data_IF_327522883125
#
_entry.id   IF_327522883125
#
_cell.length_a   1.000
_cell.length_b   1.000
_cell.length_c   1.000
_cell.angle_alpha   90.00
_cell.angle_beta   90.00
_cell.angle_gamma   90.00
#
_symmetry.space_group_name_H-M   'P 1'
#
loop_
_entity.id
_entity.type
_entity.pdbx_description
1 polymer ?
#
# COMPACT_ATOMS: atom_id res chain seq x y z
N UNK A 1 -4.87 -11.27 5.58
CA UNK A 1 -5.06 -13.17 5.26
C UNK A 1 -4.78 -13.59 4.10
N UNK A 2 -3.81 -14.47 3.68
CA UNK A 2 -3.14 -14.67 2.25
C UNK A 2 -4.30 -15.84 1.50
N UNK A 3 -5.09 -15.65 1.04
CA UNK A 3 -5.93 -16.39 -0.32
C UNK A 3 -4.50 -16.10 -1.16
N UNK A 4 -4.48 -17.03 -1.65
CA UNK A 4 -4.04 -18.07 -2.68
C UNK A 4 -3.24 -19.04 -2.72
N UNK A 5 -4.21 -20.05 -2.77
CA UNK A 5 -3.06 -21.67 -3.00
C UNK A 5 -3.17 -22.37 -4.28
N UNK A 6 -2.54 -20.84 -5.28
CA UNK A 6 -2.17 -21.36 -6.61
C UNK A 6 -1.15 -22.13 -6.78
N UNK A 7 -1.26 -23.19 -7.31
CA UNK A 7 -0.15 -23.91 -7.81
C UNK A 7 0.99 -23.26 -8.96
N UNK A 8 2.24 -22.57 -8.54
CA UNK A 8 2.77 -21.69 -9.40
C UNK A 8 3.27 -22.49 -10.80
N UNK A 9 3.91 -23.86 -10.87
CA UNK A 9 3.59 -24.70 -11.93
C UNK A 9 2.48 -25.24 -12.96
N UNK A 10 0.92 -24.92 -12.15
CA UNK A 10 -0.35 -24.50 -13.24
C UNK A 10 0.18 -23.35 -13.86
N UNK A 11 -0.29 -22.39 -12.81
CA UNK A 11 0.41 -20.88 -13.33
C UNK A 11 1.28 -20.67 -14.62
N UNK A 12 2.68 -21.12 -14.34
CA UNK A 12 3.34 -21.22 -15.74
C UNK A 12 2.48 -21.47 -16.87
N UNK A 13 1.78 -23.13 -16.55
CA UNK A 13 1.24 -23.96 -17.58
C UNK A 13 0.08 -22.38 -18.50
N UNK A 14 -0.83 -22.20 -17.39
CA UNK A 14 -1.67 -21.08 -17.81
C UNK A 14 -0.79 -20.44 -18.99
N UNK A 15 0.11 -19.27 -18.49
CA UNK A 15 0.64 -18.40 -19.13
C UNK A 15 1.02 -18.94 -21.11
N UNK A 16 2.07 -20.26 -20.53
CA UNK A 16 2.22 -20.87 -21.98
C UNK A 16 1.33 -21.16 -22.85
N UNK A 17 -0.32 -21.61 -22.00
CA UNK A 17 -1.19 -22.30 -23.08
C UNK A 17 -1.47 -20.94 -23.53
N UNK A 18 -1.55 -19.76 -22.94
CA UNK A 18 -2.07 -18.48 -23.46
C UNK A 18 -1.44 -17.75 -24.62
N UNK A 19 0.56 -17.83 -24.79
CA UNK A 19 1.41 -17.66 -24.67
C UNK A 19 1.46 -18.46 -26.48
N UNK A 20 1.46 -19.63 -26.85
CA UNK A 20 1.13 -21.05 -27.89
C UNK A 20 -0.28 -20.86 -28.68
N UNK A 21 -1.12 -21.19 -27.50
CA UNK A 21 -2.52 -21.21 -28.10
C UNK A 21 -3.02 -23.14 -28.53
N UNK A 22 -1.65 -23.67 -27.50
CA UNK A 22 -1.32 -24.92 -27.98
C UNK A 22 -1.09 -25.76 -27.12
N UNK A 23 -1.96 -26.93 -26.61
CA UNK A 23 -1.62 -27.58 -25.36
C UNK A 23 -0.52 -28.75 -25.83
N UNK A 24 -0.49 -28.59 -27.10
CA UNK A 24 1.07 -29.55 -27.25
C UNK A 24 2.01 -28.85 -27.39
N UNK A 25 1.95 -27.36 -27.92
CA UNK A 25 3.63 -27.12 -27.46
C UNK A 25 3.72 -26.59 -26.21
N UNK A 26 2.95 -26.19 -25.62
CA UNK A 26 2.70 -26.15 -23.99
C UNK A 26 3.23 -27.27 -23.36
N UNK A 27 3.17 -28.18 -24.31
CA UNK A 27 3.83 -29.56 -23.31
C UNK A 27 5.08 -29.63 -23.11
N UNK A 28 5.22 -29.56 -24.82
CA UNK A 28 6.82 -29.45 -25.01
C UNK A 28 7.48 -28.43 -24.32
N UNK A 29 7.03 -27.00 -24.03
CA UNK A 29 7.45 -26.08 -23.67
C UNK A 29 7.50 -25.87 -22.00
N UNK A 30 6.73 -26.88 -21.38
CA UNK A 30 6.80 -27.04 -20.22
C UNK A 30 7.78 -28.06 -19.78
N UNK A 31 8.34 -29.17 -20.30
CA UNK A 31 8.74 -30.40 -20.38
C UNK A 31 7.45 -31.36 -19.38
N UNK A 32 6.43 -31.26 -19.87
CA UNK A 32 5.29 -32.30 -19.26
C UNK A 32 4.36 -32.73 -20.25
N UNK A 33 3.39 -33.91 -19.86
CA UNK A 33 2.62 -34.43 -21.11
C UNK A 33 1.54 -33.54 -20.95
N UNK A 34 0.60 -34.00 -22.32
CA UNK A 34 -0.40 -33.18 -23.13
C UNK A 34 -1.64 -33.63 -21.94
N UNK A 35 -1.79 -34.30 -20.90
CA UNK A 35 -2.79 -34.92 -19.70
C UNK A 35 -2.59 -34.24 -18.91
N UNK A 36 -1.16 -33.72 -18.66
CA UNK A 36 -0.95 -33.25 -17.31
C UNK A 36 -1.28 -31.49 -17.29
N UNK A 37 -1.02 -31.47 -18.72
CA UNK A 37 -0.97 -29.57 -19.26
C UNK A 37 -2.68 -29.57 -18.69
N UNK A 38 -3.65 -30.37 -19.22
CA UNK A 38 -5.11 -30.06 -19.26
C UNK A 38 -5.60 -30.47 -18.09
N UNK A 39 -5.28 -31.42 -17.12
CA UNK A 39 -5.37 -31.36 -15.28
C UNK A 39 -4.42 -30.06 -15.05
N UNK A 40 -3.71 -29.42 -15.21
CA UNK A 40 -3.25 -28.35 -14.35
C UNK A 40 -4.63 -26.87 -15.11
N UNK A 41 -4.84 -27.07 -16.10
CA UNK A 41 -5.55 -26.07 -16.56
C UNK A 41 -7.29 -26.18 -15.98
N UNK A 42 -7.72 -27.32 -15.64
CA UNK A 42 -8.81 -27.71 -15.16
C UNK A 42 -8.68 -27.51 -13.52
N UNK A 43 -7.68 -27.99 -12.74
CA UNK A 43 -7.47 -27.49 -11.63
C UNK A 43 -7.42 -25.86 -11.75
N UNK A 44 -6.68 -25.38 -12.58
CA UNK A 44 -7.18 -23.37 -12.26
C UNK A 44 -8.50 -23.17 -12.45
N UNK A 45 -9.55 -23.38 -13.54
CA UNK A 45 -10.45 -23.34 -13.76
C UNK A 45 -11.54 -23.28 -12.67
N UNK A 46 -11.21 -24.61 -11.73
CA UNK A 46 -11.78 -25.35 -10.38
C UNK A 46 -11.58 -24.39 -8.91
N UNK A 47 -10.03 -23.77 -9.06
CA UNK A 47 -9.74 -22.75 -8.27
C UNK A 47 -9.75 -21.73 -8.11
N UNK A 48 -10.45 -20.79 -9.19
CA UNK A 48 -10.64 -19.65 -9.80
C UNK A 48 -12.13 -19.87 -9.52
N UNK A 49 -12.91 -20.60 -9.97
CA UNK A 49 -14.39 -20.37 -9.96
C UNK A 49 -14.78 -20.51 -11.54
N UNK A 50 -13.78 -19.91 -12.43
CA UNK A 50 -14.27 -19.67 -14.10
C UNK A 50 -13.84 -20.15 -14.72
N UNK A 51 -14.67 -20.67 -16.23
CA UNK A 51 -14.29 -21.53 -17.62
C UNK A 51 -13.50 -20.45 -17.82
N UNK A 52 -12.02 -20.54 -17.87
CA UNK A 52 -10.80 -20.14 -18.71
C UNK A 52 -10.81 -20.72 -19.91
N UNK A 53 -11.27 -21.40 -20.43
CA UNK A 53 -10.57 -22.18 -21.99
C UNK A 53 -12.12 -22.83 -22.19
N UNK A 54 -12.44 -22.58 -23.68
CA UNK A 54 -13.52 -23.03 -24.93
C UNK A 54 -12.65 -24.38 -24.94
N UNK A 55 -13.94 -25.26 -24.89
CA UNK A 55 -13.05 -26.70 -25.55
C UNK A 55 -14.17 -26.89 -26.95
N UNK A 56 -13.42 -27.32 -27.77
CA UNK A 56 -14.47 -27.26 -28.89
C UNK A 56 -13.45 -29.00 -29.35
N UNK A 57 -13.82 -29.45 -30.79
CA UNK A 57 -13.06 -30.42 -31.34
C UNK A 57 -12.14 -30.42 -31.85
N UNK A 58 -11.74 -28.87 -32.03
CA UNK A 58 -10.27 -28.41 -32.23
C UNK A 58 -9.24 -28.28 -31.42
N UNK A 59 -9.45 -28.25 -30.17
CA UNK A 59 -8.66 -28.00 -29.28
C UNK A 59 -9.11 -27.65 -27.90
N UNK A 60 -8.48 -26.74 -27.26
CA UNK A 60 -8.91 -26.27 -25.74
C UNK A 60 -8.24 -24.49 -26.22
N UNK A 61 -8.59 -23.64 -26.28
CA UNK A 61 -8.55 -22.50 -26.19
C UNK A 61 -8.64 -21.30 -25.25
N UNK A 62 -7.45 -20.90 -25.29
CA UNK A 62 -8.23 -19.39 -23.81
C UNK A 62 -9.15 -18.70 -24.19
N UNK A 63 -10.49 -17.84 -23.70
CA UNK A 63 -11.07 -17.33 -23.67
C UNK A 63 -10.51 -15.85 -22.99
N UNK A 64 -11.43 -14.64 -23.19
CA UNK A 64 -11.06 -13.64 -22.43
C UNK A 64 -10.42 -13.40 -21.13
N UNK A 65 -10.99 -14.07 -20.44
CA UNK A 65 -10.39 -14.42 -19.12
C UNK A 65 -9.24 -14.92 -18.39
N UNK A 66 -9.54 -16.06 -19.42
CA UNK A 66 -7.87 -16.64 -19.59
C UNK A 66 -6.57 -15.31 -20.21
N UNK A 67 -6.76 -14.70 -20.63
CA UNK A 67 -6.22 -13.53 -21.48
C UNK A 67 -5.74 -12.51 -20.21
N UNK A 68 -7.33 -12.12 -19.29
CA UNK A 68 -6.83 -11.49 -18.35
C UNK A 68 -6.24 -11.78 -17.11
N UNK A 69 -6.86 -13.50 -16.67
CA UNK A 69 -5.45 -13.63 -15.70
C UNK A 69 -4.18 -13.94 -16.28
N UNK A 70 -3.74 -14.46 -17.06
CA UNK A 70 -2.26 -14.36 -17.63
C UNK A 70 -1.47 -13.54 -17.57
N UNK A 71 -2.06 -12.63 -17.73
CA UNK A 71 -1.20 -11.09 -18.20
C UNK A 71 -1.10 -10.82 -16.11
N UNK A 72 -1.49 -11.00 -15.49
CA UNK A 72 -1.23 -10.61 -14.04
C UNK A 72 -0.97 -11.62 -13.47
N UNK A 73 -0.85 -13.09 -13.82
CA UNK A 73 0.23 -14.78 -13.41
C UNK A 73 1.33 -13.98 -13.72
N UNK A 74 1.55 -13.43 -15.34
CA UNK A 74 3.12 -13.41 -16.21
C UNK A 74 3.48 -12.37 -15.22
N UNK A 75 2.93 -11.13 -14.80
CA UNK A 75 4.13 -10.44 -14.07
C UNK A 75 4.02 -11.05 -12.61
N UNK A 76 3.61 -11.47 -11.83
CA UNK A 76 3.76 -12.39 -10.55
C UNK A 76 4.96 -13.41 -10.61
N UNK A 77 4.79 -14.11 -11.80
CA UNK A 77 6.18 -14.98 -12.49
C UNK A 77 7.20 -14.22 -12.59
N UNK A 78 7.21 -12.93 -13.81
CA UNK A 78 8.21 -11.89 -13.75
C UNK A 78 9.00 -11.67 -12.39
N UNK A 79 8.16 -10.97 -11.80
CA UNK A 79 8.68 -10.51 -10.52
C UNK A 79 10.40 -11.79 -9.33
N UNK A 80 8.85 -12.70 -9.44
CA UNK A 80 9.69 -14.16 -8.93
C UNK A 80 10.78 -14.70 -9.22
N UNK A 81 10.97 -14.40 -10.96
CA UNK A 81 11.89 -14.92 -11.65
C UNK A 81 13.08 -14.23 -11.50
N UNK A 82 12.85 -12.71 -11.77
CA UNK A 82 13.59 -11.26 -11.93
C UNK A 82 14.36 -11.64 -10.34
N UNK A 83 13.87 -12.21 -8.95
CA UNK A 83 14.47 -11.92 -7.89
C UNK A 83 15.18 -12.93 -7.69
N UNK A 84 15.06 -14.09 -7.97
CA UNK A 84 15.90 -14.74 -8.05
C UNK A 84 16.75 -15.61 -9.05
N UNK A 85 16.57 -14.81 -10.06
CA UNK A 85 17.59 -15.09 -11.30
C UNK A 85 18.95 -15.00 -10.58
N UNK A 86 19.34 -13.90 -9.39
CA UNK A 86 20.74 -13.42 -8.81
C UNK A 86 20.93 -14.79 -7.56
N UNK A 87 19.97 -15.34 -6.95
CA UNK A 87 19.81 -15.68 -5.97
C UNK A 87 20.00 -17.23 -6.09
N UNK A 88 19.26 -17.78 -6.88
CA UNK A 88 19.24 -19.45 -7.43
C UNK A 88 17.91 -19.63 -8.60
N UNK A 89 19.26 -19.42 -10.02
CA UNK A 89 18.17 -19.48 -10.90
C UNK A 89 16.83 -21.22 -11.02
N UNK A 90 18.00 -21.88 -10.67
CA UNK A 90 16.80 -23.63 -10.66
C UNK A 90 15.54 -23.65 -9.91
N UNK A 91 15.28 -22.31 -9.11
CA UNK A 91 14.03 -22.19 -7.80
C UNK A 91 13.06 -21.75 -8.46
N UNK A 92 13.01 -20.88 -9.63
CA UNK A 92 12.04 -20.60 -10.88
C UNK A 92 11.12 -22.05 -10.84
N UNK A 93 11.85 -23.04 -10.80
CA UNK A 93 11.16 -24.74 -11.35
C UNK A 93 10.82 -25.59 -10.07
N UNK A 94 11.58 -25.05 -8.98
CA UNK A 94 10.69 -25.41 -7.35
C UNK A 94 10.29 -25.07 -6.61
N UNK A 95 10.35 -23.79 -6.76
CA UNK A 95 9.35 -22.75 -5.87
C UNK A 95 7.78 -22.73 -5.75
N UNK A 96 7.61 -23.08 -4.41
CA UNK A 96 6.02 -23.60 -3.92
C UNK A 96 5.28 -22.20 -3.28
N UNK A 97 3.87 -21.83 -3.50
CA UNK A 97 3.18 -21.20 -2.76
C UNK A 97 3.13 -21.57 -1.15
N UNK A 98 3.22 -22.81 -0.73
CA UNK A 98 3.31 -23.16 0.52
C UNK A 98 5.22 -22.49 0.98
N UNK A 99 5.89 -22.69 0.21
CA UNK A 99 7.65 -22.45 0.73
C UNK A 99 7.44 -20.58 1.02
N UNK A 100 6.62 -20.07 0.03
CA UNK A 100 6.73 -18.85 0.18
C UNK A 100 5.83 -18.04 1.14
N UNK A 101 4.96 -19.02 1.17
CA UNK A 101 3.97 -18.50 2.06
C UNK A 101 4.34 -18.60 3.96
N UNK A 102 5.32 -19.82 3.86
CA UNK A 102 6.29 -19.56 5.05
C UNK A 102 7.04 -18.66 5.02
N UNK A 103 7.78 -18.33 4.10
CA UNK A 103 8.82 -17.49 4.40
C UNK A 103 8.21 -16.22 4.60
N UNK A 104 7.05 -15.68 3.86
CA UNK A 104 6.26 -14.36 4.07
C UNK A 104 5.60 -14.55 5.40
N UNK A 105 4.93 -15.55 6.25
CA UNK A 105 4.70 -15.54 7.79
C UNK A 105 5.51 -15.47 8.81
N UNK A 106 6.72 -15.65 8.66
CA UNK A 106 8.12 -16.00 9.66
C UNK A 106 8.19 -14.47 9.65
N UNK A 107 8.75 -14.05 7.83
CA UNK A 107 9.26 -12.37 8.02
C UNK A 107 8.07 -11.37 8.44
N UNK A 108 7.04 -11.98 8.76
CA UNK A 108 6.11 -10.81 9.13
C UNK A 108 5.88 -10.65 10.79
N UNK A 109 6.49 -11.97 11.31
CA UNK A 109 5.66 -12.14 12.49
C UNK A 109 7.48 -12.49 13.40
N UNK A 110 8.44 -12.59 12.63
CA UNK A 110 10.10 -12.46 13.43
C UNK A 110 9.89 -13.93 14.32
N UNK A 111 9.01 -14.88 14.36
CA UNK A 111 8.82 -16.19 14.99
C UNK A 111 7.60 -17.06 14.52
N UNK A 112 8.66 -18.26 14.58
CA UNK A 112 8.42 -19.39 13.78
C UNK A 112 6.68 -19.91 14.61
N UNK A 113 6.62 -19.85 15.30
CA UNK A 113 4.96 -20.16 16.63
C UNK A 113 3.92 -19.47 15.90
N UNK A 114 4.30 -18.10 15.78
CA UNK A 114 3.11 -17.12 16.20
C UNK A 114 3.12 -17.37 14.02
N UNK A 115 4.48 -17.62 13.21
CA UNK A 115 3.98 -17.40 11.98
C UNK A 115 3.12 -18.95 11.19
N UNK A 116 3.25 -19.84 12.16
CA UNK A 116 2.62 -21.58 12.13
C UNK A 116 1.05 -21.00 12.78
N UNK A 117 0.67 -20.50 13.68
CA UNK A 117 -0.57 -20.00 14.28
C UNK A 117 -1.20 -19.11 13.02
N UNK A 118 -0.86 -18.18 12.38
CA UNK A 118 -1.35 -17.41 11.26
C UNK A 118 -1.90 -18.39 10.34
N UNK A 119 -0.91 -18.96 10.27
CA UNK A 119 -1.27 -20.15 8.88
C UNK A 119 -2.00 -20.83 9.26
N UNK A 120 -2.52 -21.34 9.97
CA UNK A 120 -3.20 -22.77 10.83
C UNK A 120 -2.54 -23.90 10.36
N UNK A 121 -1.43 -23.91 10.71
CA UNK A 121 -0.96 -25.53 10.23
C UNK A 121 0.44 -25.32 11.09
N UNK A 122 1.45 -26.61 12.12
CA UNK A 122 1.71 -27.28 12.64
C UNK A 122 3.18 -26.62 12.34
N UNK A 123 3.99 -25.59 13.55
CA UNK A 123 5.16 -25.02 13.88
C UNK A 123 6.73 -25.89 12.96
N UNK A 124 6.48 -27.22 12.84
CA UNK A 124 7.75 -28.18 12.57
C UNK A 124 7.45 -28.33 10.84
N UNK A 125 5.73 -27.57 10.39
CA UNK A 125 5.93 -27.61 9.10
C UNK A 125 6.70 -25.91 8.18
N UNK A 126 6.10 -25.26 9.31
CA UNK A 126 6.69 -23.46 8.36
C UNK A 126 8.06 -23.96 8.32
N UNK A 127 8.99 -24.64 9.85
CA UNK A 127 10.48 -24.48 9.83
C UNK A 127 10.45 -25.61 8.62
N UNK A 128 9.98 -26.62 8.20
CA UNK A 128 10.54 -27.61 7.00
C UNK A 128 10.37 -26.99 5.77
N UNK A 129 9.29 -26.08 5.91
CA UNK A 129 9.01 -25.30 4.53
C UNK A 129 10.38 -24.00 4.41
N UNK A 130 10.37 -23.70 5.26
CA UNK A 130 11.82 -22.55 5.20
C UNK A 130 13.22 -23.32 5.41
N UNK A 131 13.45 -24.48 5.92
CA UNK A 131 14.73 -25.31 5.26
C UNK A 131 14.64 -25.36 4.52
N UNK A 132 13.96 -26.44 3.82
CA UNK A 132 14.02 -26.47 2.60
C UNK A 132 13.92 -25.56 1.72
N UNK A 133 13.32 -24.31 1.23
CA UNK A 133 13.54 -23.07 0.87
C UNK A 133 14.82 -22.61 0.75
N UNK A 134 15.42 -22.30 1.89
CA UNK A 134 17.08 -22.46 2.17
C UNK A 134 18.28 -23.43 1.36
N UNK A 135 17.31 -24.52 1.61
CA UNK A 135 18.28 -25.66 0.81
C UNK A 135 18.50 -25.35 -0.54
N UNK A 136 17.09 -25.09 -0.99
CA UNK A 136 17.07 -24.65 -2.61
C UNK A 136 17.39 -23.50 -2.91
N UNK A 137 17.79 -22.98 -2.24
CA UNK A 137 18.40 -21.47 -2.76
C UNK A 137 19.74 -21.29 -2.31
N UNK A 138 20.43 -22.30 -1.36
CA UNK A 138 21.67 -22.62 -1.39
C UNK A 138 22.14 -21.65 -0.25
N UNK A 139 21.58 -20.41 0.28
CA UNK A 139 21.56 -19.56 1.58
C UNK A 139 20.57 -19.58 2.39
N UNK A 140 21.43 -18.58 3.72
CA UNK A 140 20.30 -18.29 4.82
C UNK A 140 19.57 -17.49 4.36
N UNK A 141 18.19 -17.61 4.57
CA UNK A 141 17.03 -16.65 4.49
C UNK A 141 16.77 -15.50 6.32
N UNK A 142 17.02 -16.69 6.88
CA UNK A 142 17.11 -16.07 8.55
C UNK A 142 18.21 -16.17 9.59
N UNK A 143 18.40 -15.63 10.55
CA UNK A 143 19.40 -15.52 11.33
C UNK A 143 18.37 -15.76 12.23
N UNK A 144 19.12 -16.46 13.86
CA UNK A 144 18.21 -16.32 15.03
C UNK A 144 19.06 -15.34 15.39
N UNK A 145 17.96 -14.29 16.51
CA UNK A 145 18.22 -13.25 17.31
C UNK A 145 17.98 -13.89 18.49
N UNK A 146 18.10 -12.82 19.80
CA UNK A 146 17.70 -13.17 21.39
C UNK A 146 16.22 -12.95 21.65
N UNK A 147 15.82 -11.88 20.36
CA UNK A 147 14.17 -12.02 20.20
C UNK A 147 13.07 -13.24 19.37
N UNK A 148 14.04 -13.90 18.29
CA UNK A 148 13.09 -14.25 17.53
C UNK A 148 14.34 -14.80 16.47
N UNK A 149 13.87 -14.58 15.39
CA UNK A 149 14.27 -14.39 13.92
C UNK A 149 13.84 -13.41 13.32
N UNK A 150 15.47 -12.96 12.68
CA UNK A 150 15.59 -12.07 11.50
C UNK A 150 15.98 -12.24 9.99
N UNK A 151 15.61 -11.43 9.22
CA UNK A 151 15.86 -11.62 7.43
C UNK A 151 17.29 -11.18 7.61
N UNK A 152 17.90 -12.36 6.62
CA UNK A 152 18.87 -12.27 6.13
C UNK A 152 19.01 -10.76 4.65
N UNK A 153 19.63 -10.48 4.49
CA UNK A 153 19.49 -9.71 3.12
C UNK A 153 18.98 -10.52 1.58
N UNK A 154 19.26 -12.18 1.33
CA UNK A 154 18.94 -12.85 0.46
C UNK A 154 17.42 -13.03 0.93
N UNK A 155 16.59 -13.29 2.56
CA UNK A 155 15.34 -13.40 2.97
C UNK A 155 15.21 -12.18 2.45
N UNK A 156 15.04 -10.57 2.71
CA UNK A 156 14.08 -9.43 2.91
C UNK A 156 13.99 -9.54 1.42
N UNK A 157 15.24 -10.03 0.23
CA UNK A 157 14.80 -9.57 -1.44
C UNK A 157 13.19 -10.40 -1.56
N UNK A 158 13.60 -12.02 -1.20
CA UNK A 158 12.97 -12.93 -1.50
C UNK A 158 11.27 -12.89 -0.95
N UNK A 159 11.12 -12.54 0.10
CA UNK A 159 10.36 -11.88 0.80
C UNK A 159 9.21 -10.83 0.05
N UNK A 160 10.17 -9.77 -0.01
CA UNK A 160 9.46 -8.65 -0.54
C UNK A 160 8.83 -9.32 -1.90
N UNK A 161 9.96 -9.88 -2.89
CA UNK A 161 9.18 -10.21 -4.06
C UNK A 161 8.22 -11.65 -3.99
N UNK A 162 8.06 -12.28 -2.92
CA UNK A 162 7.22 -13.29 -2.64
C UNK A 162 5.74 -12.50 -2.09
N UNK A 163 5.75 -11.71 -1.14
CA UNK A 163 4.35 -10.13 -1.07
C UNK A 163 4.18 -10.10 -2.35
N UNK A 164 4.76 -9.42 -3.12
CA UNK A 164 4.22 -8.78 -4.11
C UNK A 164 3.89 -9.71 -5.43
N UNK A 165 4.09 -10.99 -5.46
CA UNK A 165 3.82 -12.35 -6.23
C UNK A 165 2.51 -12.70 -5.63
N UNK A 166 2.27 -12.54 -4.28
CA UNK A 166 0.76 -12.82 -4.00
C UNK A 166 -0.15 -11.17 -3.94
N UNK A 167 0.12 -10.26 -4.18
CA UNK A 167 -0.25 -9.26 -4.08
C UNK A 167 -0.81 -9.17 -5.59
N UNK A 168 0.24 -9.26 -6.87
CA UNK A 168 -0.09 -9.36 -8.34
C UNK A 168 -1.23 -10.51 -8.66
N UNK A 169 -1.06 -11.87 -8.08
CA UNK A 169 -2.33 -12.99 -7.90
C UNK A 169 -3.70 -12.56 -6.86
N UNK A 170 -3.61 -11.93 -5.73
CA UNK A 170 -4.59 -11.31 -5.40
C UNK A 170 -5.63 -9.79 -6.62
N UNK A 171 -4.88 -9.51 -7.05
CA UNK A 171 -5.25 -8.21 -8.50
C UNK A 171 -6.01 -9.38 -9.68
N UNK A 172 -5.49 -10.27 -9.52
CA UNK A 172 -5.95 -11.34 -10.60
C UNK A 172 -6.99 -11.66 -10.01
N UNK A 173 -7.37 -12.57 -9.01
CA UNK A 173 -8.78 -12.65 -8.53
C UNK A 173 -9.76 -11.88 -8.31
N UNK A 174 -9.20 -10.33 -8.44
CA UNK A 174 -10.50 -9.08 -8.22
C UNK A 174 -10.81 -8.89 -10.24
N UNK A 175 -9.96 -8.89 -10.84
CA UNK A 175 -10.39 -8.81 -11.81
C UNK A 175 -11.33 -9.64 -12.68
N UNK A 176 -10.72 -10.94 -12.36
CA UNK A 176 -11.90 -11.69 -13.00
C UNK A 176 -13.18 -11.35 -12.36
N UNK A 177 -12.77 -11.63 -10.45
CA UNK A 177 -14.34 -11.52 -9.92
C UNK A 177 -15.44 -9.61 -10.87
N UNK A 178 -14.20 -8.47 -11.44
CA UNK A 178 -14.87 -7.41 -11.96
C UNK A 178 -15.66 -7.92 -13.37
N UNK A 179 -14.51 -8.90 -14.14
CA UNK A 179 -15.21 -9.19 -15.17
C UNK A 179 -16.53 -10.34 -15.00
N UNK A 180 -16.66 -11.05 -14.43
CA UNK A 180 -18.06 -12.49 -14.04
C UNK A 180 -19.10 -11.41 -13.23
N UNK A 181 -19.29 -9.99 -12.78
CA UNK A 181 -20.01 -9.47 -11.90
C UNK A 181 -20.11 -10.25 -10.93
N UNK A 182 -18.83 -10.86 -10.02
CA UNK A 182 -19.31 -11.96 -8.66
C UNK A 182 -18.10 -11.79 -7.93
N UNK A 183 -18.14 -12.00 -6.44
CA UNK A 183 -17.01 -11.88 -5.76
C UNK A 183 -17.04 -10.21 -5.09
N UNK A 184 -15.96 -10.50 -3.81
CA UNK A 184 -16.02 -9.03 -3.38
C UNK A 184 -14.60 -8.27 -3.51
N UNK A 185 -14.89 -7.07 -3.94
CA UNK A 185 -13.95 -6.41 -4.78
C UNK A 185 -13.31 -5.26 -3.25
N UNK A 186 -12.08 -4.85 -3.12
CA UNK A 186 -11.67 -4.20 -2.18
C UNK A 186 -10.14 -3.33 -2.51
N UNK A 187 -10.21 -1.80 -2.07
CA UNK A 187 -9.13 -0.59 -2.63
C UNK A 187 -8.67 -0.69 -1.05
N UNK A 188 -7.32 -1.19 -0.60
CA UNK A 188 -6.74 -0.52 -0.04
C UNK A 188 -5.43 0.46 -0.03
N UNK A 189 -5.19 1.34 0.67
CA UNK A 189 -5.30 2.69 0.36
C UNK A 189 -4.45 3.39 2.10
N UNK A 190 -2.72 3.85 1.78
CA UNK A 190 -2.57 4.33 2.94
C UNK A 190 -2.98 6.12 2.76
N UNK A 191 -3.96 6.32 3.98
CA UNK A 191 -4.51 7.88 4.21
C UNK A 191 -3.32 8.97 4.73
N UNK A 192 -2.78 9.67 4.49
CA UNK A 192 -1.92 11.09 5.48
C UNK A 192 -3.27 11.51 5.80
N UNK A 193 -2.75 12.64 7.46
CA UNK A 193 -3.49 13.11 7.76
C UNK A 193 -4.81 14.18 6.95
N UNK A 194 -3.84 14.74 6.11
CA UNK A 194 -4.90 15.66 5.28
C UNK A 194 -5.89 14.93 4.46
N UNK A 195 -5.73 13.58 3.98
CA UNK A 195 -6.35 13.03 2.96
C UNK A 195 -7.60 12.56 3.62
N UNK A 196 -7.74 12.19 4.90
CA UNK A 196 -8.54 11.46 6.02
C UNK A 196 -9.65 12.60 5.92
N UNK A 197 -9.44 13.64 6.64
CA UNK A 197 -10.24 14.51 6.75
C UNK A 197 -10.89 15.68 5.65
N UNK A 198 -10.14 15.31 4.18
CA UNK A 198 -10.19 16.38 3.65
C UNK A 198 -10.87 15.64 2.37
N UNK A 199 -10.10 14.69 1.13
CA UNK A 199 -9.88 14.01 0.20
C UNK A 199 -11.15 12.64 0.32
N UNK A 200 -10.80 12.15 1.50
CA UNK A 200 -11.18 10.70 1.47
C UNK A 200 -13.02 10.66 1.58
N UNK A 201 -13.49 10.85 2.48
CA UNK A 201 -15.06 11.44 2.33
C UNK A 201 -15.90 11.74 1.44
N UNK A 202 -14.75 12.65 0.85
CA UNK A 202 -16.44 12.93 -0.39
C UNK A 202 -16.01 11.80 -1.71
N UNK A 203 -14.92 11.70 -1.73
CA UNK A 203 -14.49 10.61 -2.76
C UNK A 203 -14.86 9.69 -2.92
N UNK A 204 -14.44 8.87 -1.07
CA UNK A 204 -15.37 7.52 -1.00
C UNK A 204 -17.10 7.63 -0.66
N UNK A 205 -17.54 8.40 -0.36
CA UNK A 205 -18.95 8.70 -1.04
C UNK A 205 -19.44 8.80 -2.10
N UNK A 206 -19.13 9.44 -2.94
CA UNK A 206 -19.26 9.47 -4.56
C UNK A 206 -18.76 8.35 -5.11
N UNK A 207 -17.24 7.47 -4.59
CA UNK A 207 -17.27 6.07 -5.23
C UNK A 207 -18.52 4.77 -4.57
N UNK A 208 -18.87 5.16 -3.66
CA UNK A 208 -19.80 4.26 -2.87
C UNK A 208 -21.28 3.95 -3.76
N UNK A 209 -21.93 5.64 -4.08
CA UNK A 209 -22.93 5.40 -4.99
C UNK A 209 -23.39 4.60 -6.63
N UNK A 210 -21.58 4.93 -6.91
CA UNK A 210 -21.49 3.81 -8.33
C UNK A 210 -21.21 2.51 -7.69
N UNK A 211 -20.45 1.98 -6.39
CA UNK A 211 -19.92 0.94 -6.43
C UNK A 211 -20.35 0.36 -4.97
N UNK A 212 -21.35 0.39 -4.73
CA UNK A 212 -21.98 -0.29 -3.35
C UNK A 212 -21.44 -1.49 -2.62
N UNK A 213 -20.81 -2.65 -3.43
CA UNK A 213 -19.86 -3.68 -3.22
C UNK A 213 -18.74 -3.56 -2.59
N UNK A 214 -17.67 -2.29 -3.23
CA UNK A 214 -16.51 -2.27 -3.18
C UNK A 214 -16.41 -1.98 -1.28
N UNK A 215 -14.77 -2.76 -1.35
CA UNK A 215 -14.84 -2.41 0.52
C UNK A 215 -13.55 -1.51 0.55
N UNK A 216 -13.74 -0.22 0.93
CA UNK A 216 -12.00 0.56 0.80
C UNK A 216 -12.09 0.27 2.27
N UNK A 217 -10.71 0.24 2.47
CA UNK A 217 -9.97 0.34 3.40
C UNK A 217 -8.55 0.93 3.36
N UNK A 218 -8.63 1.88 4.30
CA UNK A 218 -7.74 2.96 4.83
C UNK A 218 -6.91 2.62 5.68
N UNK A 219 -6.02 2.61 5.48
CA UNK A 219 -4.69 2.45 6.46
C UNK A 219 -4.05 3.99 6.70
N UNK A 220 -3.50 3.78 7.94
CA UNK A 220 -2.95 5.23 8.90
C UNK A 220 -2.07 5.10 9.36
N UNK A 221 -1.12 5.56 9.58
CA UNK A 221 0.23 5.09 10.27
C UNK A 221 1.68 6.21 10.15
N UNK A 222 2.50 6.01 10.48
CA UNK A 222 4.14 6.68 9.91
C UNK A 222 3.97 6.55 8.58
N UNK A 223 4.38 7.36 7.93
CA UNK A 223 4.75 7.35 6.64
C UNK A 223 5.56 6.17 5.81
N UNK A 224 6.72 5.92 7.09
CA UNK A 224 7.50 5.12 6.27
C UNK A 224 7.18 3.40 6.31
N UNK A 225 6.15 3.56 7.92
CA UNK A 225 5.11 2.13 7.42
C UNK A 225 4.33 2.10 6.52
N UNK A 226 3.56 2.91 5.76
CA UNK A 226 3.01 2.94 5.10
C UNK A 226 3.38 2.56 3.33
N UNK A 227 4.88 3.47 3.78
CA UNK A 227 5.34 3.50 2.45
C UNK A 227 6.08 1.50 2.07
N UNK A 228 6.36 1.21 3.48
CA UNK A 228 7.44 -0.15 3.49
C UNK A 228 5.68 -1.32 3.03
N UNK A 229 4.44 -0.83 3.00
CA UNK A 229 3.21 -1.64 3.29
C UNK A 229 3.09 -1.57 1.50
N UNK A 230 3.37 -0.26 1.20
CA UNK A 230 2.75 -0.02 -0.47
C UNK A 230 3.58 -1.04 -1.15
N UNK A 231 5.01 -1.08 -0.85
CA UNK A 231 6.57 -1.65 -1.27
C UNK A 231 6.26 -3.14 -1.45
N UNK A 232 5.15 -3.59 -0.51
CA UNK A 232 5.22 -4.86 -0.52
C UNK A 232 3.78 -5.42 -1.09
N UNK A 233 3.20 -4.38 -1.59
CA UNK A 233 1.90 -4.82 -2.26
C UNK A 233 0.89 -5.01 -1.10
N UNK A 234 0.81 -4.76 0.52
CA UNK A 234 -0.38 -4.90 1.09
C UNK A 234 -1.09 -3.65 0.81
N UNK A 235 -0.61 -2.27 0.23
CA UNK A 235 -1.19 -1.09 0.18
C UNK A 235 -1.24 -0.77 -1.24
N UNK A 236 -2.32 -0.56 -2.28
CA UNK A 236 -2.20 -0.34 -3.53
C UNK A 236 -2.01 1.27 -3.85
N UNK A 237 -2.07 2.33 -3.02
CA UNK A 237 -1.83 3.28 -3.30
C UNK A 237 -1.55 4.60 -2.12
N UNK A 238 -0.60 5.03 -1.98
CA UNK A 238 -1.06 6.14 -0.88
C UNK A 238 -1.36 7.94 -1.40
N UNK A 239 -2.13 8.21 -0.44
CA UNK A 239 -3.04 9.67 -0.83
C UNK A 239 -2.26 10.29 0.59
N UNK A 240 -1.42 11.68 -0.15
CA UNK A 240 -0.83 12.71 0.87
C UNK A 240 0.15 13.21 0.46
N UNK A 241 1.07 14.53 1.17
CA UNK A 241 2.01 14.97 1.00
C UNK A 241 3.07 14.37 0.49
N UNK A 242 3.61 14.78 -0.75
CA UNK A 242 4.83 13.89 -1.26
C UNK A 242 6.16 14.21 -0.89
N UNK A 243 7.32 13.96 -1.75
CA UNK A 243 8.28 13.73 -1.06
C UNK A 243 9.31 14.61 -2.50
N UNK A 244 9.90 15.57 -2.05
CA UNK A 244 11.47 15.70 -3.44
C UNK A 244 12.78 15.63 -2.35
N UNK A 245 13.30 14.73 -3.41
CA UNK A 245 13.20 13.82 -3.75
C UNK A 245 12.65 13.08 -3.32
N UNK A 246 11.85 11.88 -4.41
CA UNK A 246 11.45 10.50 -3.78
C UNK A 246 12.53 9.55 -2.89
N UNK A 247 11.64 9.69 -2.15
CA UNK A 247 12.87 8.48 -1.28
C UNK A 247 12.94 7.23 -1.50
N UNK A 248 12.97 6.70 -2.25
CA UNK A 248 12.78 5.44 -3.44
C UNK A 248 13.05 5.18 -4.80
N UNK A 249 13.76 4.83 -5.42
CA UNK A 249 13.00 4.66 -6.76
C UNK A 249 11.95 3.85 -7.50
N UNK A 250 11.81 2.95 -6.84
CA UNK A 250 10.81 1.86 -7.30
C UNK A 250 9.02 2.52 -6.96
N UNK A 251 8.96 3.84 -6.41
CA UNK A 251 7.83 4.36 -6.64
C UNK A 251 7.61 5.78 -7.61
N UNK A 252 6.68 5.89 -7.91
CA UNK A 252 5.93 7.04 -8.84
C UNK A 252 5.04 8.36 -7.73
N UNK A 253 5.58 9.41 -8.22
CA UNK A 253 4.84 10.28 -7.69
C UNK A 253 4.01 11.10 -8.29
N UNK A 254 2.14 11.32 -8.20
CA UNK A 254 1.55 11.75 -9.63
C UNK A 254 0.89 13.14 -7.95
N UNK A 255 1.45 14.52 -8.71
CA UNK A 255 0.58 15.63 -8.24
C UNK A 255 -0.56 15.78 -8.40
N UNK A 256 -1.03 16.44 -7.21
CA UNK A 256 -2.88 16.74 -7.27
C UNK A 256 -2.99 18.26 -7.09
N UNK A 257 -2.52 18.89 -6.36
CA UNK A 257 -2.24 20.30 -5.66
C UNK A 257 -1.69 20.62 -4.67
N UNK A 258 -1.59 22.22 -4.35
CA UNK A 258 -0.63 22.72 -3.28
C UNK A 258 -1.63 22.43 -2.03
N UNK A 259 -0.95 22.48 -0.98
CA UNK A 259 -1.62 22.82 0.53
C UNK A 259 -0.52 23.69 1.50
N UNK A 260 -1.32 24.24 2.45
CA UNK A 260 -0.38 25.04 2.87
C UNK A 260 -0.62 24.68 4.50
N UNK A 261 0.29 25.44 4.91
CA UNK A 261 -0.05 25.10 7.06
C UNK A 261 -1.04 26.69 7.18
N UNK A 262 -1.39 26.06 8.34
CA UNK A 262 -1.95 27.76 9.05
C UNK A 262 -1.78 26.95 10.50
N UNK A 263 -2.15 28.83 10.98
CA UNK A 263 -1.59 28.53 12.75
C UNK A 263 -2.98 28.43 13.16
N UNK A 264 -3.60 27.53 14.21
CA UNK A 264 -5.05 27.40 14.69
C UNK A 264 -4.90 28.04 16.09
N UNK A 265 -5.97 28.09 17.17
CA UNK A 265 -6.53 28.43 18.35
C UNK A 265 -7.87 27.86 18.23
N UNK A 266 -7.97 28.02 19.58
CA UNK A 266 -9.25 27.62 20.11
C UNK A 266 -9.97 28.88 20.36
N UNK A 267 -11.44 28.39 20.07
CA UNK A 267 -12.47 29.50 19.84
C UNK A 267 -12.11 30.72 20.77
N UNK A 268 -12.00 30.60 22.22
CA UNK A 268 -11.87 31.46 22.94
C UNK A 268 -10.30 31.77 23.07
N UNK A 269 -9.73 31.86 22.44
CA UNK A 269 -8.29 31.88 22.40
C UNK A 269 -8.20 34.12 22.30
N UNK A 270 -7.28 34.13 23.67
CA UNK A 270 -7.21 35.98 23.11
C UNK A 270 -6.43 36.30 21.69
N UNK A 271 -5.83 35.78 20.92
CA UNK A 271 -5.73 35.95 19.52
C UNK A 271 -6.63 35.82 18.54
N UNK A 272 -8.06 35.06 19.20
CA UNK A 272 -9.18 34.90 18.28
C UNK A 272 -9.30 35.72 17.60
N UNK A 273 -9.80 36.92 18.30
CA UNK A 273 -10.17 38.33 17.89
C UNK A 273 -9.27 39.13 17.31
N UNK A 274 -8.45 38.79 17.54
CA UNK A 274 -6.90 39.81 16.37
C UNK A 274 -6.96 39.94 14.98
N UNK A 275 -7.60 41.33 14.72
CA UNK A 275 -7.35 41.33 13.06
C UNK A 275 -5.90 41.01 12.70
N UNK A 276 -4.92 41.99 13.54
CA UNK A 276 -3.34 41.83 12.98
C UNK A 276 -2.21 41.81 14.18
N UNK A 277 -2.48 39.83 14.75
CA UNK A 277 -1.47 39.77 16.06
C UNK A 277 -0.30 40.18 15.48
N UNK A 278 1.02 40.00 16.81
CA UNK A 278 2.18 40.44 15.92
C UNK A 278 2.94 38.92 15.71
N UNK A 279 3.34 38.44 14.59
CA UNK A 279 3.70 36.83 14.35
C UNK A 279 4.76 36.89 15.67
N UNK A 280 6.33 38.09 15.76
CA UNK A 280 6.92 37.40 16.90
C UNK A 280 6.68 37.31 18.34
N UNK A 281 5.34 38.01 19.27
CA UNK A 281 5.20 37.48 20.00
C UNK A 281 3.89 36.50 20.37
N UNK A 282 3.56 36.00 18.80
CA UNK A 282 2.67 35.41 18.86
C UNK A 282 3.52 33.57 18.96
N UNK A 283 4.24 33.36 18.26
CA UNK A 283 5.44 32.40 18.27
C UNK A 283 6.25 31.96 19.44
N UNK A 284 6.26 33.49 20.52
CA UNK A 284 7.41 33.12 21.44
C UNK A 284 6.10 33.38 22.91
N UNK A 285 4.86 33.85 22.75
CA UNK A 285 4.25 33.96 24.08
C UNK A 285 3.62 33.45 24.54
N UNK A 286 3.03 32.37 23.51
CA UNK A 286 1.79 31.45 23.68
C UNK A 286 2.87 29.84 23.83
N UNK A 287 2.38 28.53 24.15
CA UNK A 287 2.91 26.95 24.27
C UNK A 287 1.86 26.66 22.91
N UNK A 288 2.88 25.86 22.17
CA UNK A 288 2.81 25.17 20.64
C UNK A 288 2.51 23.58 20.86
N UNK A 289 1.21 23.25 20.08
CA UNK A 289 1.10 22.24 19.64
C UNK A 289 0.77 22.02 18.35
N UNK A 290 2.59 21.05 17.96
CA UNK A 290 2.88 21.03 16.97
C UNK A 290 3.22 19.58 15.96
N UNK A 291 3.49 19.77 14.71
CA UNK A 291 3.24 18.07 14.25
C UNK A 291 4.94 17.38 14.82
N UNK A 292 4.63 16.33 14.57
CA UNK A 292 5.91 15.48 14.67
C UNK A 292 6.96 15.46 13.92
N UNK A 293 8.50 15.93 14.47
CA UNK A 293 9.59 15.84 13.59
C UNK A 293 10.17 15.64 12.69
N UNK A 294 9.53 14.68 12.30
CA UNK A 294 9.61 13.70 10.99
C UNK A 294 9.17 13.81 10.29
N UNK A 295 7.99 14.99 10.23
CA UNK A 295 7.06 15.42 9.13
C UNK A 295 7.17 16.48 8.78
N UNK A 296 7.11 16.46 7.28
CA UNK A 296 6.90 17.52 6.36
C UNK A 296 6.46 18.96 6.83
N UNK A 297 5.53 18.28 7.18
CA UNK A 297 4.68 19.87 8.23
C UNK A 297 5.64 20.48 9.29
N UNK A 298 6.26 19.80 10.06
CA UNK A 298 7.13 19.92 10.78
C UNK A 298 7.98 21.43 10.38
N UNK A 299 8.71 20.79 9.26
CA UNK A 299 9.91 21.38 8.85
C UNK A 299 9.64 22.47 7.99
N UNK A 300 8.21 22.46 7.60
CA UNK A 300 8.10 23.56 6.66
C UNK A 300 7.41 24.57 7.68
N UNK A 301 6.86 23.99 8.96
CA UNK A 301 6.88 25.17 9.93
C UNK A 301 8.19 25.92 10.71
N UNK A 302 9.26 24.95 10.64
CA UNK A 302 10.44 25.22 11.74
C UNK A 302 11.10 25.94 10.62
N UNK A 303 10.98 26.20 9.00
CA UNK A 303 11.33 27.10 8.20
C UNK A 303 11.08 28.39 8.07
N UNK A 304 9.61 28.68 8.27
CA UNK A 304 8.68 29.57 8.25
C UNK A 304 9.46 30.58 9.80
N UNK A 305 9.15 29.24 10.80
CA UNK A 305 9.62 30.50 12.41
C UNK A 305 11.37 30.48 11.85
N UNK A 306 12.12 30.19 11.50
CA UNK A 306 13.36 30.28 10.99
C UNK A 306 14.13 32.05 10.42
N UNK A 307 12.94 31.60 9.38
CA UNK A 307 13.14 32.93 8.22
C UNK A 307 12.20 34.33 8.42
N UNK A 308 11.15 33.59 9.59
CA UNK A 308 10.66 35.03 10.33
C UNK A 308 11.71 35.42 11.61
N UNK A 309 12.57 35.06 11.26
CA UNK A 309 13.81 35.29 12.54
C UNK A 309 13.83 35.40 14.30
N UNK A 310 12.42 34.49 14.53
CA UNK A 310 11.81 34.33 15.76
C UNK A 310 12.69 32.76 16.05
N UNK A 311 12.97 32.41 17.65
CA UNK A 311 13.56 31.13 18.12
C UNK A 311 12.24 29.99 18.08
N UNK A 312 12.37 29.41 17.85
CA UNK A 312 11.31 28.12 18.03
C UNK A 312 10.34 27.93 19.07
N UNK A 313 8.83 27.80 18.61
CA UNK A 313 8.69 27.96 19.78
C UNK A 313 8.46 26.65 21.51
N UNK A 314 8.23 27.25 21.93
CA UNK A 314 7.67 26.49 23.12
C UNK A 314 6.82 25.04 23.06
N UNK A 315 6.87 23.82 22.49
CA UNK A 315 6.23 23.09 22.34
C UNK A 315 6.08 22.33 23.21
N UNK A 316 4.49 22.58 23.63
CA UNK A 316 4.12 21.83 24.72
C UNK A 316 3.90 20.30 24.06
N UNK A 317 3.10 19.67 23.26
CA UNK A 317 2.75 18.96 22.28
C UNK A 317 3.50 18.58 21.01
N UNK A 318 3.56 17.50 20.76
CA UNK A 318 4.08 17.04 20.05
C UNK A 318 3.20 15.75 19.14
N UNK A 319 1.99 16.32 18.34
CA UNK A 319 0.95 15.07 17.62
C UNK A 319 0.57 15.05 16.23
N UNK A 320 -0.08 13.99 16.01
CA UNK A 320 -0.32 13.77 14.60
C UNK A 320 -2.18 13.54 14.76
N UNK A 321 -2.29 13.76 15.63
CA UNK A 321 -4.12 13.85 16.16
C UNK A 321 -4.19 15.00 16.23
N UNK A 322 -5.34 15.12 15.26
CA UNK A 322 -6.38 16.74 15.50
C UNK A 322 -7.45 16.88 16.21
N UNK A 323 -8.21 15.56 16.94
CA UNK A 323 -8.83 15.42 17.79
C UNK A 323 -7.67 15.62 18.71
N UNK A 324 -6.36 15.04 19.53
CA UNK A 324 -6.44 15.70 20.76
C UNK A 324 -5.45 17.02 20.25
N UNK A 325 -4.96 17.74 19.55
CA UNK A 325 -5.07 19.30 18.91
C UNK A 325 -5.72 19.93 19.24
N UNK A 326 -7.47 19.82 18.76
CA UNK A 326 -8.21 20.23 18.95
C UNK A 326 -9.12 20.74 20.47
N UNK A 327 -8.99 19.71 21.18
CA UNK A 327 -9.12 19.52 22.82
C UNK A 327 -8.16 20.06 23.52
N UNK A 328 -6.90 20.12 23.24
CA UNK A 328 -6.21 20.86 23.83
C UNK A 328 -6.24 22.25 23.70
N UNK A 329 -6.52 22.67 22.50
CA UNK A 329 -6.80 24.16 21.83
C UNK A 329 -7.82 24.66 22.40
N UNK A 330 -8.92 23.97 23.07
CA UNK A 330 -10.32 24.26 24.04
C UNK A 330 -9.50 24.25 25.57
N UNK A 331 -8.68 23.74 26.25
CA UNK A 331 -8.41 23.96 27.20
C UNK A 331 -7.57 24.64 27.67
N UNK A 332 -6.94 25.38 26.87
CA UNK A 332 -6.03 26.74 26.89
C UNK A 332 -5.32 27.56 26.18
N UNK A 333 -5.32 28.22 26.67
CA UNK A 333 -4.51 29.56 25.67
C UNK A 333 -3.08 28.85 24.62
N UNK A 334 -3.57 27.58 23.85
CA UNK A 334 -2.47 27.35 22.90
C UNK A 334 -2.59 27.71 21.92
N UNK A 335 -1.41 27.49 20.89
CA UNK A 335 -1.47 27.55 19.50
C UNK A 335 -1.25 26.28 18.58
N UNK A 336 -2.32 25.67 17.68
CA UNK A 336 -1.67 24.67 16.52
C UNK A 336 -1.32 25.13 15.47
N UNK A 337 -0.17 24.59 14.44
CA UNK A 337 0.19 24.23 13.53
C UNK A 337 -0.64 23.39 12.26
N UNK A 338 -1.12 23.20 11.29
CA UNK A 338 -1.57 22.06 11.24
C UNK A 338 -2.13 22.33 9.70
N UNK A 339 -2.61 21.79 8.68
CA UNK A 339 -2.69 21.97 7.23
C UNK A 339 -3.98 22.52 7.15
N UNK A 340 -4.31 23.74 5.93
CA UNK A 340 -5.32 24.10 6.04
C UNK A 340 -6.56 23.43 5.74
N UNK A 341 -6.04 22.33 4.53
CA UNK A 341 -7.62 21.93 4.11
C UNK A 341 -7.89 20.94 5.32
N UNK A 342 -6.61 20.23 6.09
CA UNK A 342 -6.88 19.48 7.32
C UNK A 342 -8.18 19.82 8.26
N UNK A 343 -7.79 20.86 8.89
CA UNK A 343 -8.87 22.06 9.49
C UNK A 343 -9.60 22.07 9.10
N UNK A 344 -10.24 22.18 8.05
CA UNK A 344 -11.03 23.04 7.29
C UNK A 344 -12.33 22.74 8.11
N UNK A 345 -12.84 21.46 8.05
CA UNK A 345 -13.98 21.00 8.90
C UNK A 345 -14.31 21.58 10.29
N UNK A 346 -13.31 21.49 10.94
CA UNK A 346 -12.99 22.23 12.61
C UNK A 346 -13.53 24.06 12.44
N UNK A 347 -12.70 24.05 11.30
CA UNK A 347 -13.11 25.97 11.10
C UNK A 347 -14.54 26.24 10.52
N UNK A 348 -15.42 25.07 9.75
CA UNK A 348 -16.45 25.56 9.63
C UNK A 348 -17.49 25.56 10.64
N UNK A 349 -17.11 24.20 11.49
CA UNK A 349 -17.81 23.67 12.75
C UNK A 349 -17.53 25.16 14.35
N UNK A 350 -16.67 25.71 13.82
CA UNK A 350 -16.32 27.21 14.47
C UNK A 350 -15.89 26.46 16.03
N UNK A 351 -14.85 24.95 15.98
CA UNK A 351 -14.40 24.45 16.48
C UNK A 351 -13.07 24.91 17.01
N UNK A 352 -12.42 25.61 15.48
CA UNK A 352 -10.81 26.44 15.94
C UNK A 352 -11.23 27.32 14.95
N UNK A 353 -9.92 28.26 15.52
CA UNK A 353 -9.67 29.31 14.44
C UNK A 353 -8.46 29.51 14.01
N UNK A 354 -8.48 30.17 12.76
CA UNK A 354 -7.25 30.20 12.04
C UNK A 354 -7.00 31.33 11.88
N UNK A 355 -5.89 32.15 12.82
CA UNK A 355 -4.95 33.31 13.10
C UNK A 355 -4.69 33.93 11.34
N UNK A 356 -4.74 34.85 11.23
CA UNK A 356 -4.61 35.58 10.16
C UNK A 356 -2.97 35.66 9.59
N UNK A 357 -2.08 34.57 9.59
CA UNK A 357 -0.84 34.41 9.45
C UNK A 357 -0.89 34.34 7.80
N UNK A 358 0.11 34.51 6.98
CA UNK A 358 0.11 34.06 5.70
C UNK A 358 1.84 33.23 6.01
N UNK A 359 1.46 32.32 5.83
CA UNK A 359 2.23 30.80 5.64
C UNK A 359 2.68 30.33 4.32
N UNK A 360 2.44 31.00 3.11
CA UNK A 360 2.47 30.66 1.83
C UNK A 360 3.70 29.40 1.22
N UNK A 361 5.24 30.12 2.23
CA UNK A 361 6.86 29.08 2.44
C UNK A 361 6.05 27.78 2.82
N UNK A 362 4.93 27.59 3.37
CA UNK A 362 4.60 25.88 3.90
C UNK A 362 3.55 25.23 2.56
N UNK A 363 3.39 25.97 1.61
CA UNK A 363 2.70 25.28 0.40
C UNK A 363 3.52 24.20 0.75
N UNK A 364 2.84 22.34 0.27
CA UNK A 364 3.80 21.68 0.03
C UNK A 364 2.49 20.42 -0.99
N UNK A 365 3.14 19.63 -1.78
CA UNK A 365 2.70 19.41 -3.16
C UNK A 365 1.47 17.93 -2.26
N UNK A 366 0.65 17.77 -2.67
CA UNK A 366 -0.01 16.86 -2.33
C UNK A 366 -0.75 16.29 -3.59
N UNK A 367 -0.66 14.52 -3.46
CA UNK A 367 -0.77 13.76 -4.13
C UNK A 367 -0.80 12.15 -4.13
N UNK A 368 -0.48 11.96 -5.40
CA UNK A 368 -0.91 10.24 -5.30
C UNK A 368 0.50 9.40 -4.92
N UNK A 369 0.87 8.58 -4.43
CA UNK A 369 1.98 7.45 -4.51
C UNK A 369 1.75 6.31 -4.69
N UNK A 370 2.23 4.95 -5.81
CA UNK A 370 2.36 4.23 -6.12
C UNK A 370 3.46 3.68 -6.15
N UNK A 371 3.75 2.11 -6.85
CA UNK A 371 4.86 1.18 -6.63
C UNK A 371 5.10 2.02 -8.56
N UNK A 372 6.04 1.94 -8.70
CA UNK A 372 6.48 2.42 -10.50
C UNK A 372 5.74 1.32 -11.24
N UNK A 373 5.87 -0.35 -10.80
CA UNK A 373 5.39 -0.93 -11.76
C UNK A 373 3.20 -1.38 -11.74
N UNK A 374 2.93 -1.05 -10.75
CA UNK A 374 1.20 -0.93 -10.19
C UNK A 374 0.63 -0.87 -11.40
N UNK A 375 -0.66 -2.00 -11.69
CA UNK A 375 -1.33 -1.63 -12.43
C UNK A 375 -2.58 -1.69 -11.61
N UNK A 376 -3.26 -0.71 -11.87
CA UNK A 376 -4.64 -0.59 -11.25
C UNK A 376 -5.46 -1.44 -11.70
N UNK A 377 -6.66 -2.14 -10.89
CA UNK A 377 -7.68 -3.29 -11.34
C UNK A 377 -8.56 -1.81 -12.14
N UNK A 378 -9.78 -2.11 -12.79
CA UNK A 378 -10.96 -1.20 -13.30
C UNK A 378 -11.15 -0.38 -12.56
N UNK A 379 -12.10 -1.15 -11.55
CA UNK A 379 -12.45 -0.42 -9.77
C UNK A 379 -11.64 0.15 -9.34
N UNK A 380 -10.34 0.33 -8.40
CA UNK A 380 -9.23 0.52 -8.25
C UNK A 380 -8.87 2.31 -9.44
N UNK A 381 -9.08 2.16 -10.84
CA UNK A 381 -8.24 3.34 -11.65
C UNK A 381 -9.85 4.20 -11.38
N UNK A 382 -10.82 3.42 -11.62
CA UNK A 382 -12.41 4.52 -11.52
C UNK A 382 -12.42 5.46 -10.21
N UNK A 383 -11.88 4.56 -8.63
CA UNK A 383 -11.85 5.48 -7.49
C UNK A 383 -10.74 6.01 -7.90
N UNK A 384 -9.48 6.10 -8.53
CA UNK A 384 -8.51 7.10 -8.81
C UNK A 384 -8.46 8.06 -9.96
N UNK A 385 -9.65 7.60 -10.93
CA UNK A 385 -9.98 8.97 -11.78
C UNK A 385 -11.06 9.95 -10.62
N UNK A 386 -12.10 9.81 -9.90
CA UNK A 386 -12.97 10.49 -9.13
C UNK A 386 -12.29 11.42 -8.19
N UNK A 387 -11.28 10.86 -7.60
CA UNK A 387 -9.85 11.66 -6.58
C UNK A 387 -9.49 13.04 -7.57
N UNK A 388 -8.98 12.22 -9.21
CA UNK A 388 -8.33 13.41 -9.58
C UNK A 388 -9.21 14.49 -9.77
N UNK A 389 -10.45 13.87 -10.59
CA UNK A 389 -11.62 15.01 -11.16
C UNK A 389 -11.90 15.78 -10.32
N UNK A 390 -11.51 15.46 -8.63
CA UNK A 390 -12.17 16.83 -7.92
C UNK A 390 -10.47 18.06 -7.80
N UNK A 391 -9.87 17.69 -8.46
CA UNK A 391 -8.50 18.42 -8.64
C UNK A 391 -7.84 19.37 -9.97
N UNK A 392 -8.83 18.60 -10.62
CA UNK A 392 -8.26 18.71 -12.54
C UNK A 392 -9.00 20.54 -12.98
#
# INVERSE_FOLDING_TARGET
MLPTEHNLRHLRVLTSVVETGSVTKTASACNISQPAVTQALRKLEDQFGVQLFDRTNQGVFPNELAHLLAGRVKRALDILDTATATLAPRFRLTATTAKLRALVAVAESENFSIAARRLGIAQPTVHRAVTQLESEIGRELFRRTQYGSSLTRAGQLLANAAQLVFAELAQAEMELSEAIGRGQLSITLGGMPLSRSYILPAAIAKFHEQHPHVRIRVLEGPYDTLLAGLRRGAIDFLLGALRDPPPIDDITQEYLFEDELVIVSGPDHPLASAEHPNLTATLKDYPWILPLPETPARQHFEAFAARAGVPAPDCLLETSSMVLMREMLHAGPYLGCISRHQVQSELQNRLMKALPFALEESRRPIGITTRAQWKPTRTQAEFLALIRADFA
#
